data_IF_558173978717
#
_entry.id   IF_558173978717
#
_cell.length_a   1.000
_cell.length_b   1.000
_cell.length_c   1.000
_cell.angle_alpha   90.00
_cell.angle_beta   90.00
_cell.angle_gamma   90.00
#
_symmetry.space_group_name_H-M   'P 1'
#
loop_
_entity.id
_entity.type
_entity.pdbx_description
1 polymer ?
#
# COMPACT_ATOMS: atom_id res chain seq x y z
N UNK A 1 -16.84 1.98 4.25
CA UNK A 1 -15.69 1.37 4.84
C UNK A 1 -15.22 0.53 3.55
N UNK A 2 -14.15 0.64 2.90
CA UNK A 2 -13.77 -0.43 1.83
C UNK A 2 -12.81 -1.41 2.91
N UNK A 3 -12.33 -2.40 2.04
CA UNK A 3 -10.87 -3.12 2.29
C UNK A 3 -9.83 -3.05 1.51
N UNK A 4 -9.28 -2.76 1.15
CA UNK A 4 -8.06 -3.37 0.22
C UNK A 4 -6.88 -4.28 0.41
N UNK A 5 -6.31 -5.57 -0.53
CA UNK A 5 -5.20 -5.93 -0.51
C UNK A 5 -4.06 -5.28 -1.08
N UNK A 6 -2.84 -4.81 -0.63
CA UNK A 6 -2.05 -4.00 -2.05
C UNK A 6 -0.54 -5.13 -1.99
N UNK A 7 0.06 -5.19 -3.13
CA UNK A 7 1.26 -5.97 -2.87
C UNK A 7 2.64 -5.14 -3.99
N UNK A 8 3.26 -4.19 -3.33
CA UNK A 8 4.24 -3.61 -4.13
C UNK A 8 4.95 -4.16 -4.76
N UNK A 9 5.69 -3.78 -5.78
CA UNK A 9 6.97 -5.11 -6.53
C UNK A 9 8.03 -3.71 -7.41
N UNK A 10 9.02 -3.36 -6.60
CA UNK A 10 10.05 -2.33 -7.04
C UNK A 10 10.97 -3.57 -7.76
N UNK A 11 11.07 -3.46 -9.33
CA UNK A 11 11.50 -4.35 -10.04
C UNK A 11 13.21 -4.10 -10.43
N UNK A 12 13.25 -2.84 -10.66
CA UNK A 12 14.39 -2.58 -10.27
C UNK A 12 15.53 -2.43 -9.26
N UNK A 13 15.16 -1.91 -7.81
CA UNK A 13 16.09 -1.97 -6.86
C UNK A 13 16.54 -3.11 -6.54
N UNK A 14 17.85 -3.74 -5.59
CA UNK A 14 18.60 -4.01 -4.91
C UNK A 14 18.07 -4.41 -3.71
N UNK A 15 17.29 -3.44 -3.25
CA UNK A 15 16.76 -2.88 -2.09
C UNK A 15 14.77 -3.14 -1.25
N UNK A 16 14.57 -3.85 -2.24
CA UNK A 16 12.84 -3.91 -2.42
C UNK A 16 12.35 -3.55 -0.93
N UNK A 17 12.94 -4.15 -0.65
CA UNK A 17 12.36 -4.60 1.30
C UNK A 17 12.34 -2.92 1.91
N UNK A 18 13.16 -2.48 1.79
CA UNK A 18 13.52 -1.23 1.71
C UNK A 18 12.62 -0.12 1.25
N UNK A 19 12.29 -0.25 0.42
CA UNK A 19 11.35 0.60 -0.75
C UNK A 19 10.12 0.41 -0.07
N UNK A 20 9.49 -0.62 0.26
CA UNK A 20 7.90 -1.19 0.26
C UNK A 20 7.85 -0.87 2.09
N UNK A 21 8.92 -1.21 3.01
CA UNK A 21 8.86 -0.95 4.39
C UNK A 21 8.50 0.55 4.94
N UNK A 22 9.44 1.47 3.58
CA UNK A 22 9.27 2.80 3.44
C UNK A 22 7.66 3.52 3.26
N UNK A 23 7.13 2.67 1.96
CA UNK A 23 5.94 3.15 1.23
C UNK A 23 4.66 2.80 2.35
N UNK A 24 5.25 1.75 2.90
CA UNK A 24 4.28 1.15 4.06
C UNK A 24 3.84 2.03 5.19
N UNK A 25 4.80 3.40 5.17
CA UNK A 25 4.17 4.21 6.60
C UNK A 25 3.65 5.65 5.41
N UNK A 26 2.39 5.61 4.30
CA UNK A 26 1.75 6.74 3.46
C UNK A 26 0.43 6.23 4.07
N UNK A 27 0.74 4.47 4.65
CA UNK A 27 -0.67 3.88 5.23
C UNK A 27 -1.42 4.09 6.49
N UNK A 28 -0.07 4.75 7.59
CA UNK A 28 -0.62 4.91 8.64
C UNK A 28 -1.19 6.32 8.52
N UNK A 29 -2.17 6.52 7.86
CA UNK A 29 -2.86 7.55 8.60
C UNK A 29 -4.11 7.30 9.16
N UNK A 30 -4.33 8.19 10.08
CA UNK A 30 -5.74 8.48 10.87
C UNK A 30 -7.06 7.74 10.47
N UNK A 31 -7.47 6.60 10.96
CA UNK A 31 -8.29 5.77 10.93
C UNK A 31 -8.31 4.66 9.99
N UNK A 32 -7.26 4.40 9.57
CA UNK A 32 -6.77 2.88 8.48
C UNK A 32 -6.61 1.87 9.54
N UNK A 33 -7.07 0.88 9.38
CA UNK A 33 -7.03 -0.19 10.35
C UNK A 33 -5.36 -0.92 8.90
N UNK A 34 -4.27 -1.51 9.75
CA UNK A 34 -3.51 -2.01 8.71
C UNK A 34 -2.85 -3.32 9.41
N UNK A 35 -3.24 -4.64 8.22
CA UNK A 35 -2.48 -5.29 8.54
C UNK A 35 -1.22 -6.25 7.63
N UNK A 36 -0.32 -6.07 8.28
CA UNK A 36 1.46 -6.47 7.12
C UNK A 36 1.21 -8.32 7.07
N UNK A 37 0.74 -8.43 5.75
CA UNK A 37 1.54 -9.78 5.79
C UNK A 37 2.54 -10.73 5.04
N UNK A 38 3.05 -11.90 4.60
CA UNK A 38 4.08 -12.16 4.33
C UNK A 38 4.19 -11.75 2.55
N UNK A 39 3.10 -11.62 2.28
CA UNK A 39 2.79 -11.29 0.50
C UNK A 39 2.45 -10.15 0.16
N UNK A 40 1.34 -9.47 1.28
CA UNK A 40 0.90 -8.20 0.82
C UNK A 40 0.22 -7.80 2.06
N UNK A 41 -0.58 -6.30 1.89
CA UNK A 41 -0.61 -5.95 3.45
C UNK A 41 -2.52 -5.62 2.70
N UNK A 42 -3.06 -5.77 3.68
CA UNK A 42 -4.20 -5.70 4.22
C UNK A 42 -4.27 -4.35 4.90
N UNK A 43 -5.44 -3.36 4.10
CA UNK A 43 -5.74 -2.00 4.81
C UNK A 43 -7.56 -2.27 4.80
N UNK A 44 -7.81 -1.92 5.78
CA UNK A 44 -9.37 -1.87 5.80
C UNK A 44 -10.00 -0.16 6.28
N UNK A 45 -11.03 1.06 6.02
CA UNK A 45 -11.35 1.93 6.36
C UNK A 45 -12.58 2.56 5.99
N UNK A 46 -12.45 3.92 6.26
CA UNK A 46 -12.89 4.80 5.26
C UNK A 46 -12.87 4.80 3.21
N UNK A 47 -13.64 5.16 2.81
CA UNK A 47 -13.38 5.26 1.07
C UNK A 47 -12.36 5.94 1.07
N UNK A 48 -12.64 7.11 1.04
CA UNK A 48 -12.09 8.50 0.65
C UNK A 48 -9.75 8.32 1.38
N UNK A 49 -10.34 7.62 2.78
CA UNK A 49 -8.79 7.46 3.62
C UNK A 49 -8.25 6.07 2.74
N UNK A 50 -9.28 5.58 2.14
CA UNK A 50 -8.38 3.81 1.46
C UNK A 50 -7.46 4.56 0.40
N UNK A 51 -8.30 4.96 -0.11
CA UNK A 51 -7.83 5.55 -1.92
C UNK A 51 -6.58 6.61 -1.64
N UNK A 52 -7.02 7.40 -0.68
CA UNK A 52 -5.35 8.53 -0.44
C UNK A 52 -4.21 7.45 0.17
N UNK A 53 -4.57 7.10 0.70
CA UNK A 53 -3.22 6.06 1.18
C UNK A 53 -2.65 5.17 0.18
N UNK A 54 -3.54 4.82 -0.84
CA UNK A 54 -3.39 3.61 -1.80
C UNK A 54 -2.11 4.84 -2.86
N UNK A 55 -3.03 5.57 -3.17
CA UNK A 55 -2.15 6.74 -3.66
C UNK A 55 -0.92 7.20 -3.47
N UNK A 56 -0.44 7.51 -2.38
CA UNK A 56 0.28 7.73 -1.52
C UNK A 56 1.53 7.06 -1.36
N UNK A 57 0.91 5.50 -1.01
CA UNK A 57 1.81 4.31 -1.12
C UNK A 57 2.38 4.33 -2.51
N UNK A 58 2.02 4.25 -3.36
CA UNK A 58 2.53 4.35 -5.02
C UNK A 58 3.03 5.68 -4.74
N UNK A 59 2.84 6.76 -4.54
CA UNK A 59 3.70 7.88 -5.07
C UNK A 59 4.92 8.20 -4.33
N UNK A 60 5.12 7.41 -3.17
CA UNK A 60 6.16 6.98 -2.12
C UNK A 60 7.14 6.40 -3.00
N UNK A 61 6.57 5.29 -3.36
CA UNK A 61 7.83 4.11 -4.23
C UNK A 61 8.19 4.58 -5.09
N UNK A 62 7.03 5.10 -6.42
CA UNK A 62 8.02 5.76 -7.03
C UNK A 62 8.97 6.84 -6.94
N UNK A 63 9.07 7.74 -5.75
CA UNK A 63 9.98 8.23 -4.99
C UNK A 63 11.37 7.93 -5.10
N UNK A 64 11.39 6.83 -4.93
CA UNK A 64 12.63 5.68 -4.83
C UNK A 64 13.35 5.88 -6.13
N UNK A 65 12.62 5.92 -6.94
CA UNK A 65 13.18 5.46 -8.44
C UNK A 65 13.30 4.28 -9.38
N UNK A 66 13.22 4.39 -10.82
CA UNK A 66 12.74 2.53 -11.16
C UNK A 66 11.48 2.47 -11.56
N UNK A 67 11.18 1.14 -12.12
CA UNK A 67 9.96 0.79 -12.06
C UNK A 67 9.48 0.29 -11.08
N UNK A 68 7.86 0.48 -10.95
CA UNK A 68 7.29 -0.07 -9.75
C UNK A 68 5.90 -0.39 -10.19
N UNK A 69 5.49 -2.07 -9.92
CA UNK A 69 4.33 -2.65 -10.11
C UNK A 69 3.47 -2.57 -8.92
N UNK A 70 2.30 -1.93 -8.97
CA UNK A 70 1.36 -2.08 -7.61
C UNK A 70 0.26 -2.73 -8.24
N UNK A 71 0.04 -4.30 -7.51
CA UNK A 71 -1.48 -4.86 -7.28
C UNK A 71 -2.51 -4.51 -6.48
N UNK A 72 -3.42 -4.28 -6.68
CA UNK A 72 -4.45 -3.52 -5.43
C UNK A 72 -5.89 -4.78 -5.61
N UNK A 73 -6.25 -5.48 -4.75
CA UNK A 73 -7.82 -5.72 -4.83
C UNK A 73 -8.44 -4.85 -3.63
N UNK A 74 -9.56 -4.18 -4.17
CA UNK A 74 -10.08 -4.01 -3.54
C UNK A 74 -11.77 -4.27 -3.52
N UNK A 75 -12.57 -4.02 -2.15
CA UNK A 75 -13.58 -5.10 -1.78
C UNK A 75 -14.28 -3.92 -1.26
N UNK A 76 -16.49 -4.25 -0.89
CA UNK A 76 -16.42 -3.56 -0.39
C UNK A 76 -17.20 -4.74 0.73
N UNK A 77 -16.47 -5.07 1.06
CA UNK A 77 -16.53 -6.29 2.75
C UNK A 77 -16.34 -5.37 3.78
N UNK A 78 -16.95 -6.03 4.66
CA UNK A 78 -16.24 -5.09 6.01
C UNK A 78 -16.01 -6.78 6.43
N UNK A 79 -14.59 -7.23 5.67
CA UNK A 79 -13.51 -8.47 7.02
C UNK A 79 -13.03 -7.85 8.24
#
# INVERSE_FOLDING_TARGET
MISAEVSLYPMEKVNSDEVIKDSLKALTANGLSLQVGPLSTRVSGPDDAIWTGLRALFDRAQAHGGEIAMVVTVANSRE
#
